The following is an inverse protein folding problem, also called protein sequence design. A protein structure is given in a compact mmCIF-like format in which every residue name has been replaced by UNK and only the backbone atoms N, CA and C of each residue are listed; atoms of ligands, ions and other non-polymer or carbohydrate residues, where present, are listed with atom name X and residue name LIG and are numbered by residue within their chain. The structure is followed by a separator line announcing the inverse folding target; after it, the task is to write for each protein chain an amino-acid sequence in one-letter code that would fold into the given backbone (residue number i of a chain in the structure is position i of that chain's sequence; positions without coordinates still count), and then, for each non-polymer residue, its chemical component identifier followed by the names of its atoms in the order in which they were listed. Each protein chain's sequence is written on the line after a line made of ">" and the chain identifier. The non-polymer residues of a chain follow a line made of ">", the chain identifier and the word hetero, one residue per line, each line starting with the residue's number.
data_IF_554488886558
#
_entry.id   IF_554488886558
#
_cell.length_a   1.000
_cell.length_b   1.000
_cell.length_c   1.000
_cell.angle_alpha   90.00
_cell.angle_beta   90.00
_cell.angle_gamma   90.00
#
_symmetry.space_group_name_H-M   'P 1'
#
loop_
_entity.id
_entity.type
_entity.pdbx_description
1 polymer ?
#
# COMPACT_ATOMS: atom_id res chain seq x y z
N UNK A 1 48.89 -59.43 -36.45
CA UNK A 1 49.24 -58.59 -35.55
C UNK A 1 48.05 -56.82 -36.39
N UNK A 2 47.29 -56.37 -35.38
CA UNK A 2 47.29 -55.04 -35.34
C UNK A 2 46.40 -54.99 -36.70
N UNK A 3 44.87 -54.79 -36.63
CA UNK A 3 44.27 -54.19 -35.35
C UNK A 3 44.73 -52.17 -35.65
N UNK A 4 43.51 -51.37 -35.99
CA UNK A 4 42.99 -49.82 -35.25
C UNK A 4 41.99 -49.92 -36.02
N UNK A 5 40.73 -49.85 -35.72
CA UNK A 5 39.06 -48.89 -35.91
C UNK A 5 39.31 -47.49 -35.53
N UNK A 6 38.75 -46.62 -36.80
CA UNK A 6 38.46 -45.21 -36.50
C UNK A 6 37.92 -44.57 -34.77
N UNK A 7 38.53 -43.41 -34.21
CA UNK A 7 37.39 -43.26 -33.00
C UNK A 7 36.74 -41.66 -33.96
N UNK A 8 35.36 -42.06 -33.87
CA UNK A 8 34.65 -40.56 -34.19
C UNK A 8 34.19 -40.12 -33.18
N UNK A 9 34.75 -38.80 -33.57
CA UNK A 9 34.51 -37.71 -32.29
C UNK A 9 33.35 -37.50 -32.53
N UNK A 10 32.51 -37.61 -30.98
CA UNK A 10 31.14 -37.44 -30.93
C UNK A 10 31.65 -35.61 -30.16
N UNK A 11 31.42 -34.75 -31.13
CA UNK A 11 30.79 -33.20 -30.63
C UNK A 11 29.63 -33.38 -29.08
N UNK A 12 30.46 -32.90 -28.04
CA UNK A 12 29.34 -32.99 -27.26
C UNK A 12 28.95 -32.00 -27.11
N UNK A 13 27.36 -32.09 -27.19
CA UNK A 13 26.32 -31.22 -27.25
C UNK A 13 26.21 -30.40 -25.91
N UNK A 14 26.01 -29.08 -25.51
CA UNK A 14 26.26 -28.53 -24.41
C UNK A 14 24.29 -28.60 -23.83
N UNK A 15 24.63 -29.39 -22.57
CA UNK A 15 23.30 -29.49 -22.44
C UNK A 15 22.67 -28.59 -22.04
N UNK A 16 21.34 -28.16 -22.16
CA UNK A 16 20.41 -27.06 -22.12
C UNK A 16 20.35 -26.41 -20.77
N UNK A 17 21.30 -25.32 -20.11
CA UNK A 17 21.10 -24.89 -19.26
C UNK A 17 19.52 -25.24 -18.03
N UNK A 18 19.75 -26.23 -17.36
CA UNK A 18 18.35 -26.37 -16.68
C UNK A 18 17.95 -24.86 -15.79
N UNK A 19 16.67 -24.71 -16.12
CA UNK A 19 16.29 -23.51 -16.31
C UNK A 19 15.82 -23.06 -14.86
N UNK A 20 16.50 -22.25 -14.03
CA UNK A 20 16.50 -22.36 -12.29
C UNK A 20 15.08 -21.78 -11.87
N UNK A 21 13.92 -23.03 -11.32
CA UNK A 21 13.16 -22.32 -11.15
C UNK A 21 13.04 -20.96 -10.32
N UNK A 22 12.26 -20.04 -10.88
CA UNK A 22 12.12 -18.83 -10.53
C UNK A 22 12.20 -18.08 -8.82
N UNK A 23 12.52 -17.57 -7.91
CA UNK A 23 12.77 -17.08 -6.33
C UNK A 23 11.01 -16.70 -6.74
N UNK A 24 10.20 -17.29 -5.90
CA UNK A 24 8.74 -16.87 -6.03
C UNK A 24 8.43 -16.11 -4.72
N UNK A 25 7.93 -14.80 -4.93
CA UNK A 25 7.73 -14.02 -3.79
C UNK A 25 6.61 -13.37 -3.56
N UNK A 26 6.05 -12.96 -2.43
CA UNK A 26 4.87 -12.62 -2.07
C UNK A 26 4.65 -10.95 -1.97
N UNK A 27 3.94 -10.26 -2.55
CA UNK A 27 3.93 -8.52 -2.57
C UNK A 27 2.69 -8.54 -1.96
N UNK A 28 2.55 -8.07 -0.49
CA UNK A 28 1.84 -7.69 0.25
C UNK A 28 1.13 -5.67 -0.54
N UNK A 29 0.12 -5.52 -1.08
CA UNK A 29 0.24 -4.77 -2.19
C UNK A 29 -1.31 -3.33 -1.70
N UNK A 30 -1.60 -2.81 -2.77
CA UNK A 30 -3.00 -1.88 -2.52
C UNK A 30 -1.88 -0.59 -2.32
N UNK A 31 -0.86 -0.11 -2.81
CA UNK A 31 -0.08 1.00 -2.97
C UNK A 31 0.15 1.75 -4.20
N UNK A 32 0.73 3.10 -4.64
CA UNK A 32 1.33 3.44 -5.84
C UNK A 32 3.06 2.22 -6.04
N UNK A 33 3.47 2.38 -4.75
CA UNK A 33 4.73 1.32 -4.34
C UNK A 33 4.66 0.35 -4.49
N UNK A 34 3.80 -0.76 -4.45
CA UNK A 34 3.00 -1.74 -4.58
C UNK A 34 3.05 -2.21 -6.34
N UNK A 35 2.47 -1.28 -6.66
CA UNK A 35 1.76 -1.68 -8.28
C UNK A 35 3.37 -1.23 -9.09
N UNK A 36 3.91 0.00 -8.68
CA UNK A 36 5.30 0.29 -9.29
C UNK A 36 6.80 -1.14 -8.82
N UNK A 37 6.34 -1.61 -7.97
CA UNK A 37 7.62 -2.67 -7.61
C UNK A 37 6.70 -4.00 -8.68
N UNK A 38 5.78 -4.62 -8.96
CA UNK A 38 5.65 -5.25 -9.43
C UNK A 38 5.28 -5.15 -11.38
N UNK A 39 5.18 -4.28 -11.13
CA UNK A 39 5.20 -3.55 -12.84
C UNK A 39 7.01 -3.62 -12.88
N UNK A 40 7.85 -3.74 -12.05
CA UNK A 40 9.61 -4.04 -12.31
C UNK A 40 9.56 -5.70 -12.41
N UNK A 41 9.37 -5.60 -11.52
CA UNK A 41 9.29 -7.78 -11.14
C UNK A 41 8.62 -8.21 -12.22
N UNK A 42 7.77 -8.23 -12.77
CA UNK A 42 7.07 -8.81 -14.21
C UNK A 42 8.04 -8.68 -15.27
N UNK A 43 9.39 -7.95 -15.47
CA UNK A 43 10.36 -7.49 -16.10
C UNK A 43 11.84 -8.44 -15.95
N UNK A 44 11.68 -9.57 -14.41
CA UNK A 44 12.55 -9.76 -14.35
C UNK A 44 12.45 -11.50 -14.05
N UNK A 45 13.61 -11.97 -15.14
CA UNK A 45 12.86 -13.34 -15.36
C UNK A 45 13.23 -14.61 -14.51
N UNK A 46 14.02 -14.33 -13.36
CA UNK A 46 14.71 -14.66 -12.18
C UNK A 46 13.35 -14.69 -11.12
N UNK A 47 12.05 -13.56 -11.24
CA UNK A 47 11.00 -13.97 -10.10
C UNK A 47 9.96 -14.32 -10.65
N UNK A 48 9.25 -14.93 -10.01
CA UNK A 48 7.71 -15.52 -9.55
C UNK A 48 7.01 -14.60 -8.47
N UNK A 49 6.14 -13.50 -9.21
CA UNK A 49 5.60 -12.77 -8.18
C UNK A 49 4.28 -12.87 -8.05
N UNK A 50 3.61 -12.85 -6.83
CA UNK A 50 2.35 -12.75 -6.40
C UNK A 50 2.20 -11.77 -5.90
N UNK A 51 0.65 -10.81 -6.50
CA UNK A 51 0.37 -9.76 -5.88
C UNK A 51 -0.84 -9.89 -4.66
N UNK A 52 -0.64 -9.51 -3.79
CA UNK A 52 -2.02 -9.80 -2.80
C UNK A 52 -2.75 -8.17 -2.41
N UNK A 53 -3.53 -8.84 -2.60
CA UNK A 53 -4.91 -7.36 -2.01
C UNK A 53 -5.99 -7.82 -1.20
N UNK A 54 -6.38 -6.73 -0.49
CA UNK A 54 -7.40 -7.12 0.82
C UNK A 54 -8.34 -6.75 0.06
N UNK A 55 -8.69 -6.61 -1.26
CA UNK A 55 -10.35 -7.12 -1.91
C UNK A 55 -11.32 -5.83 -1.62
N UNK A 56 -10.59 -4.72 -0.97
CA UNK A 56 -10.88 -3.53 -0.30
C UNK A 56 -12.26 -2.75 -1.62
N UNK A 57 -11.56 -2.85 -2.55
CA UNK A 57 -11.97 -2.31 -4.11
C UNK A 57 -12.68 -3.77 -5.11
N UNK A 58 -13.86 -3.26 -5.84
CA UNK A 58 -14.87 -4.49 -6.17
C UNK A 58 -13.88 -4.39 -7.31
N UNK A 59 -13.32 -3.88 -8.10
CA UNK A 59 -12.44 -3.55 -9.32
C UNK A 59 -11.37 -2.91 -8.80
N UNK A 60 -10.00 -3.68 -8.65
CA UNK A 60 -8.82 -3.57 -8.28
C UNK A 60 -7.88 -3.11 -10.05
N UNK A 61 -7.13 -2.01 -9.84
CA UNK A 61 -6.75 -2.47 -11.32
C UNK A 61 -6.18 -3.61 -11.65
N UNK A 62 -5.69 -3.90 -13.05
CA UNK A 62 -5.30 -4.90 -13.55
C UNK A 62 -3.63 -4.76 -13.25
N UNK A 63 -2.91 -5.80 -12.73
CA UNK A 63 -1.49 -6.03 -12.50
C UNK A 63 -0.48 -6.92 -13.41
N UNK A 64 0.43 -6.32 -13.92
CA UNK A 64 1.38 -7.79 -14.90
C UNK A 64 2.04 -8.56 -13.96
N UNK A 65 1.14 -9.60 -12.81
CA UNK A 65 1.61 -10.34 -11.75
C UNK A 65 0.44 -11.28 -11.62
N UNK A 66 0.33 -12.53 -11.11
CA UNK A 66 -0.47 -12.66 -10.54
C UNK A 66 -0.82 -12.93 -9.30
N UNK A 67 -1.97 -12.45 -9.50
CA UNK A 67 -3.05 -11.44 -7.71
C UNK A 67 -4.06 -12.65 -7.47
N UNK A 68 -3.90 -12.32 -5.92
CA UNK A 68 -5.11 -13.11 -5.19
C UNK A 68 -5.37 -11.89 -4.13
N UNK A 69 -6.90 -12.02 -3.87
CA UNK A 69 -7.39 -11.05 -3.56
C UNK A 69 -8.14 -12.20 -2.12
N UNK A 70 -8.55 -11.27 -1.17
CA UNK A 70 -9.01 -11.62 0.17
C UNK A 70 -7.74 -12.10 1.12
N UNK A 71 -8.70 -11.84 2.57
CA UNK A 71 -7.34 -12.30 3.54
C UNK A 71 -6.90 -13.66 3.71
N UNK A 72 -6.09 -13.62 4.59
CA UNK A 72 -4.48 -15.17 4.62
C UNK A 72 -5.69 -15.45 6.13
N UNK A 73 -6.04 -15.40 6.72
CA UNK A 73 -6.54 -15.53 8.12
C UNK A 73 -5.83 -15.27 9.40
N UNK A 74 -5.25 -14.10 9.42
CA UNK A 74 -4.34 -14.00 10.34
C UNK A 74 -2.61 -13.88 10.26
N UNK A 75 -1.75 -13.81 10.84
CA UNK A 75 -0.57 -14.60 11.27
C UNK A 75 -0.30 -15.89 10.70
N UNK A 76 -0.80 -16.49 11.61
CA UNK A 76 -0.39 -17.98 11.21
C UNK A 76 -1.14 -18.89 9.85
N UNK A 77 -1.87 -18.49 9.28
CA UNK A 77 -2.95 -18.60 8.17
C UNK A 77 -1.95 -17.76 6.91
N UNK A 78 -1.25 -16.93 7.25
CA UNK A 78 -0.82 -16.15 6.07
C UNK A 78 0.73 -17.08 6.28
N UNK A 79 1.70 -17.90 7.68
CA UNK A 79 2.58 -18.62 7.32
C UNK A 79 2.46 -19.93 6.58
N UNK A 80 1.00 -20.38 6.79
CA UNK A 80 0.25 -21.73 6.17
C UNK A 80 0.43 -21.53 4.49
N UNK A 81 0.33 -20.41 4.08
CA UNK A 81 0.03 -19.74 2.88
C UNK A 81 1.88 -19.78 2.15
N UNK A 82 2.67 -19.40 3.26
CA UNK A 82 3.78 -18.69 2.68
C UNK A 82 4.38 -20.07 2.30
N UNK A 83 4.29 -21.09 3.22
CA UNK A 83 4.74 -22.09 3.19
C UNK A 83 4.36 -23.19 1.85
N UNK A 84 2.96 -23.25 1.64
CA UNK A 84 2.13 -24.09 0.74
C UNK A 84 2.52 -23.76 -0.62
N UNK A 85 2.93 -22.26 -0.75
CA UNK A 85 3.18 -21.40 -2.06
C UNK A 85 4.81 -21.28 -2.24
N UNK A 86 5.90 -22.23 -1.67
CA UNK A 86 7.06 -22.33 -1.71
C UNK A 86 7.46 -20.50 -1.88
N UNK A 87 6.88 -19.63 -1.11
CA UNK A 87 7.36 -18.13 -1.16
C UNK A 87 8.75 -18.34 -0.16
N UNK A 88 9.99 -17.36 -1.15
CA UNK A 88 11.18 -17.46 -1.02
C UNK A 88 11.24 -16.02 -0.49
N UNK A 89 11.01 -15.01 -0.45
CA UNK A 89 10.46 -13.65 0.23
C UNK A 89 9.22 -13.01 0.16
N UNK A 90 8.68 -12.20 1.56
CA UNK A 90 7.37 -11.06 1.25
C UNK A 90 8.06 -9.59 1.10
N UNK A 91 7.35 -9.08 0.79
CA UNK A 91 7.71 -7.29 0.59
C UNK A 91 6.16 -6.79 1.36
N UNK A 92 6.50 -6.22 2.23
CA UNK A 92 5.08 -5.42 2.45
C UNK A 92 5.12 -4.09 1.64
N UNK A 93 4.68 -4.03 1.05
CA UNK A 93 4.03 -2.32 0.77
C UNK A 93 2.69 -2.26 0.48
N UNK A 94 1.73 -2.53 1.95
CA UNK A 94 0.95 -2.14 1.94
C UNK A 94 0.78 -0.65 2.53
N UNK A 95 -0.21 0.15 2.56
CA UNK A 95 -0.57 1.15 2.89
C UNK A 95 0.06 1.41 4.49
N UNK A 96 0.10 2.58 5.00
CA UNK A 96 0.96 2.81 6.14
C UNK A 96 0.15 2.65 7.05
N UNK A 97 -1.01 2.27 7.34
CA UNK A 97 -2.26 2.18 8.09
C UNK A 97 -2.77 1.46 7.61
N UNK A 98 -2.21 0.29 7.17
CA UNK A 98 -2.48 -1.49 7.35
C UNK A 98 -1.97 -1.86 8.15
N UNK A 99 -1.62 -1.38 9.46
CA UNK A 99 -0.76 -2.03 10.46
C UNK A 99 -1.10 -3.63 10.92
N UNK A 100 -2.54 -3.85 11.05
CA UNK A 100 -2.79 -5.25 10.80
C UNK A 100 -2.12 -6.08 10.27
N UNK A 101 -2.13 -5.99 9.10
CA UNK A 101 -1.25 -7.10 8.31
C UNK A 101 0.06 -6.94 7.72
N UNK A 102 0.49 -5.78 8.02
CA UNK A 102 1.80 -5.48 8.70
C UNK A 102 2.75 -6.10 9.52
N UNK A 103 1.91 -6.69 10.71
CA UNK A 103 2.02 -7.23 11.48
C UNK A 103 2.24 -8.50 11.74
N UNK A 104 0.81 -8.80 10.59
CA UNK A 104 0.66 -10.43 10.88
C UNK A 104 1.91 -11.06 9.80
N UNK A 105 2.44 -10.40 9.16
CA UNK A 105 3.39 -10.16 8.06
C UNK A 105 4.71 -10.13 8.62
N UNK A 106 4.97 -9.73 9.68
CA UNK A 106 6.13 -9.75 10.38
C UNK A 106 6.22 -11.30 11.34
N UNK A 107 5.08 -11.39 11.90
CA UNK A 107 5.14 -12.89 12.88
C UNK A 107 4.86 -14.13 11.89
N UNK A 108 4.45 -13.99 10.88
CA UNK A 108 4.23 -15.31 9.40
C UNK A 108 5.73 -15.52 9.02
N UNK A 109 6.34 -14.04 8.69
CA UNK A 109 7.56 -14.23 7.83
C UNK A 109 8.62 -14.75 9.13
N UNK A 110 8.34 -14.59 10.47
CA UNK A 110 9.39 -14.95 11.52
C UNK A 110 9.26 -16.40 11.85
N UNK A 111 7.94 -17.08 11.62
CA UNK A 111 7.07 -18.21 12.06
C UNK A 111 7.82 -19.07 10.75
N UNK A 112 7.79 -18.62 9.62
CA UNK A 112 8.24 -19.53 8.83
C UNK A 112 9.79 -19.31 7.78
N UNK A 113 10.67 -18.35 9.15
CA UNK A 113 11.66 -18.25 8.38
C UNK A 113 11.69 -17.52 7.14
N UNK A 114 11.09 -16.91 6.72
CA UNK A 114 10.90 -16.08 5.23
C UNK A 114 11.08 -14.76 5.15
N UNK A 115 12.22 -14.49 4.55
CA UNK A 115 12.64 -12.91 4.41
C UNK A 115 11.70 -12.13 4.16
N UNK A 116 11.55 -11.16 4.88
CA UNK A 116 10.67 -10.11 4.50
C UNK A 116 11.21 -8.65 4.36
N UNK A 117 10.97 -7.87 3.87
CA UNK A 117 11.08 -6.55 3.54
C UNK A 117 9.99 -5.04 3.24
N UNK A 118 9.68 -4.68 3.82
CA UNK A 118 8.97 -3.77 4.05
C UNK A 118 9.20 -2.13 3.35
N UNK A 119 8.30 -1.52 2.41
CA UNK A 119 8.57 -0.65 1.77
C UNK A 119 8.16 0.40 2.33
N UNK A 120 8.39 1.78 2.65
CA UNK A 120 8.00 2.80 3.94
C UNK A 120 8.45 3.92 2.97
N UNK A 121 7.48 4.30 2.34
CA UNK A 121 7.89 6.01 2.37
C UNK A 121 7.54 6.84 3.18
N UNK A 122 8.58 7.78 3.03
CA UNK A 122 8.36 8.96 3.95
C UNK A 122 7.14 9.55 4.49
N UNK A 123 6.89 10.10 5.57
CA UNK A 123 5.85 11.27 6.08
C UNK A 123 5.80 12.05 5.52
N UNK A 124 4.95 12.77 5.47
CA UNK A 124 4.66 14.46 4.66
C UNK A 124 4.93 15.03 6.38
N UNK A 125 5.79 15.87 5.82
CA UNK A 125 6.06 16.86 6.86
C UNK A 125 5.83 18.28 6.49
N UNK A 126 5.46 19.03 7.59
CA UNK A 126 4.53 20.02 7.95
C UNK A 126 5.74 21.09 7.22
N UNK A 127 4.87 22.17 6.13
CA UNK A 127 5.48 23.06 5.24
C UNK A 127 5.05 24.30 5.91
N UNK A 128 5.73 25.50 5.93
CA UNK A 128 5.32 26.92 5.78
C UNK A 128 3.75 27.28 5.42
N UNK A 129 2.99 27.69 6.07
CA UNK A 129 1.47 27.67 6.11
C UNK A 129 0.29 27.15 6.22
N UNK A 130 1.27 25.68 6.55
CA UNK A 130 0.14 24.69 6.92
C UNK A 130 -0.31 25.01 8.61
N UNK A 131 -1.54 24.89 8.12
CA UNK A 131 -2.21 24.75 9.89
C UNK A 131 -2.81 23.62 10.16
N UNK A 132 -1.93 22.09 10.46
CA UNK A 132 -1.78 21.04 10.90
C UNK A 132 -2.16 20.78 12.15
N UNK A 133 -2.86 20.23 12.59
CA UNK A 133 -3.02 19.31 13.73
C UNK A 133 -3.39 18.11 13.80
N UNK A 134 -2.05 17.34 14.44
CA UNK A 134 -1.74 15.99 14.34
C UNK A 134 -2.59 15.12 15.45
N UNK A 135 -3.17 14.30 14.89
CA UNK A 135 -3.81 13.57 16.03
C UNK A 135 -3.73 12.22 16.14
N UNK A 136 -3.66 10.94 17.64
CA UNK A 136 -3.31 9.71 17.73
C UNK A 136 -3.79 8.61 16.59
N UNK A 137 -5.75 8.72 16.31
CA UNK A 137 -6.48 8.17 15.64
C UNK A 137 -7.55 9.15 14.99
N UNK A 138 -8.42 8.50 14.48
CA UNK A 138 -9.46 8.69 13.29
C UNK A 138 -10.38 9.23 14.70
N UNK A 139 -10.24 8.47 15.92
CA UNK A 139 -11.67 8.95 16.59
C UNK A 139 -11.08 10.01 17.41
N UNK A 140 -10.24 10.37 17.79
CA UNK A 140 -9.41 11.86 18.07
C UNK A 140 -9.51 12.93 16.96
N UNK A 141 -9.59 12.81 15.68
CA UNK A 141 -10.47 13.72 14.45
C UNK A 141 -11.77 14.11 15.05
N UNK A 142 -12.19 13.34 15.48
CA UNK A 142 -13.64 14.10 15.90
C UNK A 142 -13.70 14.80 17.11
N UNK A 143 -12.73 15.04 17.89
CA UNK A 143 -12.65 15.90 19.39
C UNK A 143 -11.72 16.98 18.78
N UNK A 144 -10.81 16.87 17.68
CA UNK A 144 -10.72 17.85 17.21
C UNK A 144 -11.19 18.85 16.40
N UNK A 145 -12.39 18.21 15.54
CA UNK A 145 -13.07 19.23 15.32
C UNK A 145 -13.69 20.10 15.62
N UNK A 146 -13.53 19.87 17.26
CA UNK A 146 -15.37 20.74 18.00
C UNK A 146 -16.69 20.73 17.94
N UNK A 147 -17.28 21.28 18.59
CA UNK A 147 -18.46 21.23 18.41
C UNK A 147 -19.22 22.08 17.70
N UNK A 148 -18.85 23.28 17.28
CA UNK A 148 -19.26 24.44 16.18
C UNK A 148 -19.47 23.52 14.77
N UNK A 149 -20.54 23.34 14.06
CA UNK A 149 -20.95 23.30 13.08
C UNK A 149 -19.82 23.40 11.73
N UNK A 150 -19.03 22.69 11.13
CA UNK A 150 -18.24 22.47 9.86
C UNK A 150 -18.19 21.73 9.04
N UNK A 151 -17.83 22.88 7.66
CA UNK A 151 -17.68 21.62 6.31
C UNK A 151 -16.71 20.85 6.34
N UNK A 152 -16.90 19.51 6.96
CA UNK A 152 -15.62 18.71 6.99
C UNK A 152 -15.33 17.48 5.66
N UNK A 153 -14.15 17.75 5.20
CA UNK A 153 -13.92 16.80 4.14
C UNK A 153 -12.69 15.83 4.58
N UNK A 154 -13.40 14.60 4.68
CA UNK A 154 -12.85 13.24 4.79
C UNK A 154 -12.02 12.65 3.69
N UNK A 155 -11.09 12.28 3.55
CA UNK A 155 -10.39 11.45 2.84
C UNK A 155 -9.51 10.56 3.60
N UNK A 156 -10.03 9.58 4.60
CA UNK A 156 -9.63 8.88 5.57
C UNK A 156 -9.86 7.15 4.88
N UNK A 157 -10.87 7.12 3.90
CA UNK A 157 -11.20 6.10 3.42
C UNK A 157 -12.30 5.26 4.01
N UNK A 158 -13.06 4.31 3.67
CA UNK A 158 -14.59 3.75 3.73
C UNK A 158 -14.45 3.29 4.88
N UNK A 159 -13.87 2.75 5.43
CA UNK A 159 -13.64 1.54 6.69
C UNK A 159 -13.82 2.76 8.24
N UNK A 160 -13.56 3.59 8.11
CA UNK A 160 -13.35 4.60 8.99
C UNK A 160 -14.04 5.94 9.34
N UNK A 161 -14.72 6.01 8.60
CA UNK A 161 -15.90 7.04 8.32
C UNK A 161 -17.11 6.77 9.61
N UNK A 162 -17.48 5.54 10.21
CA UNK A 162 -18.03 5.52 11.01
C UNK A 162 -18.00 6.21 12.38
N UNK A 163 -16.45 6.67 12.77
CA UNK A 163 -16.11 7.28 14.07
C UNK A 163 -16.64 8.62 13.88
N UNK A 164 -17.40 9.20 12.70
CA UNK A 164 -17.88 10.73 12.40
C UNK A 164 -19.52 10.98 12.79
N UNK A 165 -19.66 9.57 12.72
CA UNK A 165 -21.17 9.33 13.50
C UNK A 165 -21.34 10.19 14.77
N UNK A 166 -20.52 10.70 15.51
CA UNK A 166 -20.44 10.75 16.82
C UNK A 166 -20.42 12.14 16.90
N UNK A 167 -20.53 13.13 15.71
CA UNK A 167 -20.31 14.26 15.98
C UNK A 167 -21.41 14.68 14.50
N UNK A 168 -22.92 14.21 14.86
CA UNK A 168 -23.61 14.66 13.36
C UNK A 168 -24.00 16.25 13.35
N UNK A 169 -23.54 16.65 14.11
CA UNK A 169 -23.75 18.58 13.49
C UNK A 169 -22.85 18.93 12.87
N UNK A 170 -21.53 18.45 12.21
CA UNK A 170 -20.82 18.92 10.99
C UNK A 170 -21.37 18.31 9.61
N UNK A 171 -21.24 19.20 8.65
CA UNK A 171 -21.70 18.81 7.22
C UNK A 171 -19.87 17.94 6.48
N UNK A 172 -20.58 16.45 6.25
CA UNK A 172 -19.17 15.43 5.64
C UNK A 172 -19.52 15.57 4.05
N UNK A 173 -18.17 15.94 3.69
CA UNK A 173 -17.89 15.55 2.55
C UNK A 173 -17.12 14.07 2.48
N UNK A 174 -17.41 13.01 2.08
CA UNK A 174 -16.38 12.11 2.31
C UNK A 174 -15.97 11.49 0.63
N UNK A 175 -14.49 11.99 0.47
CA UNK A 175 -13.95 11.19 -0.84
C UNK A 175 -13.47 9.47 -0.85
N UNK A 176 -14.05 8.42 -1.59
CA UNK A 176 -13.54 7.38 -1.39
C UNK A 176 -13.57 7.14 -2.93
N UNK A 177 -13.04 5.48 -2.72
CA UNK A 177 -13.35 4.63 -4.34
C UNK A 177 -14.93 4.39 -4.60
N UNK A 178 -15.09 3.55 -3.09
CA UNK A 178 -16.38 2.90 -3.58
C UNK A 178 -17.35 3.62 -2.78
N UNK A 179 -18.75 3.93 -2.56
CA UNK A 179 -19.62 4.55 -2.03
C UNK A 179 -19.38 3.90 -0.36
N UNK A 180 -19.75 5.24 0.70
CA UNK A 180 -19.64 5.02 2.35
C UNK A 180 -21.01 4.17 2.42
N UNK A 181 -21.82 4.18 1.49
CA UNK A 181 -23.16 3.32 2.19
C UNK A 181 -23.42 3.93 3.18
N UNK A 182 -23.84 3.11 4.39
CA UNK A 182 -24.89 3.36 5.71
C UNK A 182 -23.76 3.56 6.59
N UNK A 183 -22.53 3.10 6.37
CA UNK A 183 -20.92 3.88 7.34
C UNK A 183 -21.44 4.55 7.82
N UNK A 184 -21.42 6.04 7.32
CA UNK A 184 -21.89 7.20 8.14
C UNK A 184 -23.66 7.68 8.04
N UNK A 185 -24.20 7.29 9.31
CA UNK A 185 -25.50 7.32 9.26
C UNK A 185 -25.48 9.52 9.74
N UNK A 186 -24.87 10.49 9.08
CA UNK A 186 -25.46 11.68 9.58
C UNK A 186 -26.22 12.83 8.77
N UNK A 187 -27.28 13.60 9.19
CA UNK A 187 -28.22 14.28 8.08
C UNK A 187 -27.64 15.12 7.31
N UNK A 188 -26.08 15.51 7.37
CA UNK A 188 -25.60 16.46 6.10
C UNK A 188 -24.24 15.24 5.85
N UNK A 189 -24.92 14.52 4.60
CA UNK A 189 -23.53 13.80 3.92
C UNK A 189 -23.64 13.80 2.50
N UNK A 190 -22.37 14.30 2.25
CA UNK A 190 -22.24 14.51 0.52
C UNK A 190 -20.59 13.22 -0.04
N UNK A 191 -20.90 12.65 -0.85
CA UNK A 191 -20.28 11.23 -1.12
C UNK A 191 -19.70 11.62 -2.12
N UNK A 192 -18.13 11.69 -2.46
CA UNK A 192 -17.59 11.66 -4.04
C UNK A 192 -16.35 10.50 -3.97
N UNK A 193 -17.30 9.99 -5.36
CA UNK A 193 -17.25 8.38 -5.62
C UNK A 193 -15.33 8.91 -6.72
N UNK A 194 -14.81 8.84 -6.15
CA UNK A 194 -13.25 9.21 -7.16
C UNK A 194 -11.57 8.09 -6.69
N UNK A 195 -11.06 8.54 -7.70
CA UNK A 195 -9.88 7.34 -7.46
C UNK A 195 -9.18 8.40 -8.13
N UNK A 196 -7.73 8.49 -7.51
CA UNK A 196 -6.51 9.23 -7.73
C UNK A 196 -5.58 8.65 -9.52
N UNK A 197 -4.40 9.45 -9.40
CA UNK A 197 -3.85 10.73 -8.88
C UNK A 197 -4.86 12.18 -8.70
N UNK A 198 -4.74 13.08 -7.67
CA UNK A 198 -5.17 14.25 -8.09
C UNK A 198 -4.40 15.13 -7.93
N UNK A 199 -4.77 16.24 -8.73
CA UNK A 199 -3.81 17.29 -8.96
C UNK A 199 -3.83 18.50 -8.11
N UNK A 200 -3.00 19.40 -7.99
CA UNK A 200 -3.36 20.43 -6.85
C UNK A 200 -4.41 21.91 -7.21
N UNK A 201 -5.04 22.08 -8.88
CA UNK A 201 -6.00 22.67 -9.46
C UNK A 201 -7.00 21.79 -9.06
N UNK A 202 -6.74 20.50 -9.25
CA UNK A 202 -8.76 20.22 -8.68
C UNK A 202 -8.77 19.84 -7.65
N UNK A 203 -7.30 19.62 -6.53
CA UNK A 203 -7.85 20.02 -4.82
C UNK A 203 -8.23 21.14 -4.78
N UNK A 204 -7.70 22.31 -5.15
CA UNK A 204 -8.07 23.96 -4.87
C UNK A 204 -9.48 24.13 -5.44
N UNK A 205 -9.96 23.90 -6.35
CA UNK A 205 -11.14 23.88 -6.98
C UNK A 205 -12.31 23.45 -6.51
N UNK A 206 -12.38 21.81 -5.87
CA UNK A 206 -12.90 21.03 -5.37
C UNK A 206 -13.81 21.52 -3.51
N UNK A 207 -12.46 21.96 -3.06
CA UNK A 207 -11.92 22.49 -1.85
C UNK A 207 -13.00 23.90 -1.95
N UNK A 208 -12.74 24.65 -2.66
CA UNK A 208 -13.38 26.05 -2.82
C UNK A 208 -14.87 25.89 -3.14
N UNK A 209 -15.38 25.25 -4.02
CA UNK A 209 -16.51 25.05 -4.61
C UNK A 209 -17.52 24.47 -3.56
N UNK A 210 -17.08 23.23 -3.03
CA UNK A 210 -17.60 22.79 -1.87
C UNK A 210 -17.67 23.39 -0.73
N UNK A 211 -17.19 24.55 -1.02
CA UNK A 211 -17.14 25.37 0.78
C UNK A 211 -16.58 24.22 1.53
N UNK A 212 -15.33 23.60 1.66
CA UNK A 212 -14.87 23.08 3.00
C UNK A 212 -13.56 23.96 3.56
N UNK A 213 -14.48 23.71 5.25
CA UNK A 213 -13.66 24.52 5.91
C UNK A 213 -12.86 24.13 7.14
N UNK A 214 -12.89 22.64 6.75
CA UNK A 214 -11.22 21.39 7.40
C UNK A 214 -11.07 20.31 6.79
N UNK A 215 -9.74 19.84 6.15
CA UNK A 215 -9.74 18.71 6.00
C UNK A 215 -9.22 17.78 6.68
N UNK A 216 -10.00 16.57 6.94
CA UNK A 216 -9.41 15.11 7.97
C UNK A 216 -8.29 14.09 6.75
N UNK A 217 -7.31 14.00 7.36
CA UNK A 217 -6.85 13.01 6.55
C UNK A 217 -5.71 11.93 7.39
N UNK A 218 -5.31 11.24 6.77
CA UNK A 218 -4.42 10.32 7.32
C UNK A 218 -2.56 11.41 6.96
N UNK A 219 -2.17 10.77 7.44
CA UNK A 219 -0.55 11.04 6.78
C UNK A 219 0.27 9.88 6.20
N UNK A 220 -0.55 9.37 4.87
CA UNK A 220 0.03 8.14 4.20
C UNK A 220 1.37 8.48 3.60
N UNK A 221 1.72 9.63 3.21
CA UNK A 221 2.97 9.91 2.60
C UNK A 221 2.35 9.75 1.13
N UNK A 222 3.53 9.91 0.26
CA UNK A 222 3.99 9.75 -0.93
C UNK A 222 2.76 11.01 -1.98
N UNK A 223 3.71 11.15 -2.93
CA UNK A 223 3.29 11.75 -4.00
C UNK A 223 1.42 12.24 -4.45
N UNK A 224 1.19 10.43 -4.75
CA UNK A 224 -0.06 11.04 -5.53
C UNK A 224 -0.95 10.93 -4.67
N UNK A 225 -1.46 11.25 -3.30
CA UNK A 225 -2.27 12.44 -2.83
C UNK A 225 -2.18 13.62 -1.90
N UNK A 226 -1.07 13.90 -1.94
CA UNK A 226 0.07 15.33 -1.51
C UNK A 226 -1.00 16.36 -1.71
N UNK A 227 -1.87 16.62 -3.11
CA UNK A 227 -2.07 18.07 -3.31
C UNK A 227 -3.40 18.15 -2.30
N UNK A 228 -3.93 17.47 -1.78
CA UNK A 228 -5.04 18.02 -1.15
C UNK A 228 -4.77 18.72 0.18
N UNK A 229 -3.39 18.12 0.85
CA UNK A 229 -2.55 18.83 1.55
C UNK A 229 -2.19 20.42 1.05
N UNK A 230 -1.52 20.37 0.08
CA UNK A 230 -1.39 21.64 -0.52
C UNK A 230 -2.26 22.77 -1.11
N UNK A 231 -3.70 22.14 -1.53
CA UNK A 231 -4.68 22.61 -1.17
C UNK A 231 -5.00 23.65 0.00
N UNK A 232 -5.15 22.58 0.71
CA UNK A 232 -5.57 23.04 2.00
C UNK A 232 -4.93 23.96 2.65
N UNK A 233 -3.17 24.21 2.47
CA UNK A 233 -2.56 25.52 2.57
C UNK A 233 -3.00 26.54 2.07
N UNK A 234 -2.94 26.25 0.57
CA UNK A 234 -3.37 27.20 -0.54
C UNK A 234 -4.97 28.18 0.15
N UNK A 235 -5.62 27.63 0.43
CA UNK A 235 -6.94 28.24 0.82
C UNK A 235 -7.08 28.49 2.28
N UNK A 236 -5.50 28.51 2.94
CA UNK A 236 -5.64 28.35 4.90
C UNK A 236 -6.47 27.62 5.31
N UNK A 237 -7.19 26.41 5.13
CA UNK A 237 -7.82 25.43 5.81
C UNK A 237 -6.85 24.67 6.64
N UNK A 238 -7.03 24.43 8.16
CA UNK A 238 -7.25 23.73 8.63
C UNK A 238 -7.02 22.47 7.92
N UNK A 239 -5.98 21.30 8.92
CA UNK A 239 -5.91 19.89 8.35
C UNK A 239 -5.72 19.38 9.67
N UNK A 240 -6.65 18.42 9.94
CA UNK A 240 -6.52 17.90 10.84
C UNK A 240 -5.98 16.47 10.91
N UNK A 241 -4.78 15.79 10.87
CA UNK A 241 -4.26 14.48 10.33
C UNK A 241 -3.79 13.60 11.16
N UNK A 242 -4.19 12.17 10.98
CA UNK A 242 -4.04 10.98 11.73
C UNK A 242 -2.61 10.80 11.74
N UNK A 243 -1.62 10.44 12.42
CA UNK A 243 -0.46 10.06 12.85
C UNK A 243 -0.47 8.54 12.23
N UNK A 244 0.56 8.26 11.78
CA UNK A 244 0.63 6.90 11.23
C UNK A 244 0.94 6.38 12.84
N UNK A 245 0.27 4.98 12.62
CA UNK A 245 0.31 3.64 13.57
C UNK A 245 1.92 3.45 13.85
N UNK A 246 2.40 2.83 14.95
CA UNK A 246 3.71 1.70 15.30
C UNK A 246 3.19 0.90 14.39
N UNK A 247 4.82 0.59 13.58
CA UNK A 247 4.71 -0.85 12.52
C UNK A 247 5.49 -1.59 12.94
N UNK A 248 5.69 -2.76 12.83
CA UNK A 248 6.65 -3.79 13.12
C UNK A 248 7.95 -2.99 12.66
N UNK A 249 9.22 -2.92 13.61
CA UNK A 249 10.64 -2.77 13.55
C UNK A 249 10.44 -4.11 12.62
N UNK A 250 11.03 -4.05 10.46
CA UNK A 250 11.76 -4.73 10.22
C UNK A 250 12.70 -3.93 9.02
N UNK A 251 13.78 -4.59 8.24
CA UNK A 251 14.03 -3.75 7.11
C UNK A 251 13.49 -3.25 6.02
N UNK A 252 13.73 -2.37 5.83
CA UNK A 252 12.90 -1.69 5.13
C UNK A 252 13.91 -0.80 3.91
N UNK A 253 12.78 -0.14 3.16
CA UNK A 253 13.39 1.04 1.81
C UNK A 253 12.00 1.91 1.88
N UNK A 254 12.60 3.24 0.78
CA UNK A 254 11.66 4.29 0.93
C UNK A 254 10.43 4.00 -0.67
N UNK A 255 10.85 2.80 -1.20
CA UNK A 255 10.02 2.65 -2.38
C UNK A 255 10.75 1.13 -3.19
N UNK A 256 10.10 0.87 -4.33
CA UNK A 256 9.92 -0.18 -5.38
C UNK A 256 10.86 -0.11 -6.20
N UNK A 257 11.92 0.71 -6.03
CA UNK A 257 13.25 0.80 -6.64
C UNK A 257 14.54 -0.10 -5.61
N UNK A 258 14.57 0.42 -4.26
CA UNK A 258 15.40 -0.27 -2.84
C UNK A 258 14.62 -1.83 -2.74
N UNK A 259 13.49 -1.94 -3.04
CA UNK A 259 12.87 -3.60 -2.77
C UNK A 259 13.21 -4.17 -3.95
N UNK A 260 13.32 -3.67 -5.03
CA UNK A 260 13.93 -4.82 -6.72
C UNK A 260 15.30 -4.87 -6.15
N UNK A 261 16.12 -4.26 -5.81
CA UNK A 261 17.59 -4.31 -5.39
C UNK A 261 18.11 -5.13 -4.79
N UNK A 262 17.02 -5.22 -3.10
CA UNK A 262 17.16 -6.37 -2.12
C UNK A 262 16.69 -7.41 -2.32
N UNK A 263 15.83 -7.78 -3.37
CA UNK A 263 14.96 -8.98 -4.56
C UNK A 263 16.41 -9.62 -4.97
N UNK A 264 17.05 -8.74 -5.91
CA UNK A 264 18.08 -9.14 -7.05
C UNK A 264 19.70 -9.49 -5.68
N UNK A 265 19.41 -9.04 -4.95
CA UNK A 265 20.85 -9.33 -4.27
C UNK A 265 20.33 -10.39 -3.64
N UNK A 266 19.07 -11.17 -3.67
CA UNK A 266 18.40 -12.40 -3.47
C UNK A 266 18.57 -13.53 -4.18
N UNK A 267 18.47 -13.25 -5.59
CA UNK A 267 19.03 -13.85 -6.68
C UNK A 267 20.85 -14.35 -6.71
N UNK A 268 21.22 -13.43 -6.27
CA UNK A 268 22.27 -13.81 -7.02
C UNK A 268 23.32 -14.78 -5.27
N UNK A 269 22.88 -14.26 -4.33
CA UNK A 269 23.17 -15.34 -3.31
C UNK A 269 23.24 -16.20 -3.21
N UNK A 270 24.12 -17.15 -2.37
CA UNK A 270 23.96 -18.45 -2.28
C UNK A 270 22.87 -19.16 -1.48
N UNK A 271 21.73 -20.16 -2.35
CA UNK A 271 20.96 -20.40 -2.17
C UNK A 271 20.52 -21.50 -0.88
#
# INVERSE_FOLDING_TARGET
>A
MSGTVGQGSRARHPKPNAATDPMRILVLGGTTEASALVARVAAEPGIAATLSLAGRTTAPRPEPVATRIGGFGGAGGLARWLAENGIAAVIDATHPFAARISANAAEACRLGAVPLLAVRRPAWARQPGDDWREVPTVAACVTALGFAPRRVFLTIGRQEVSAFASAPQHAYVVRTIEPVGDALPVPNLVTVSARGPFTLEDETRFMREAGIEVLVTKNSGGAATYPKIEAARRLGLPVVIVARPALPDVPSVPDAAGALLWLKARLTGPR
#
